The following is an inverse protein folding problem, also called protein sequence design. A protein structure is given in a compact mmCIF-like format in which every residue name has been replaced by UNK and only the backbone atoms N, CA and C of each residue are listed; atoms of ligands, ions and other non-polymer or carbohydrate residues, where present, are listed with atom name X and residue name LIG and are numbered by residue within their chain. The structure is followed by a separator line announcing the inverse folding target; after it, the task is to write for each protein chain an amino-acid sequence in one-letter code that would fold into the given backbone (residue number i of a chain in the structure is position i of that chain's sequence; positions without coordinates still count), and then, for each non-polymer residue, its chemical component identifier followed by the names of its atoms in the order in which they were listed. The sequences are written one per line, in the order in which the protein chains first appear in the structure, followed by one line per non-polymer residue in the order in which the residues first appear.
data_IF_836995014030
#
_entry.id   IF_836995014030
#
_cell.length_a   1.000
_cell.length_b   1.000
_cell.length_c   1.000
_cell.angle_alpha   90.00
_cell.angle_beta   90.00
_cell.angle_gamma   90.00
#
_symmetry.space_group_name_H-M   'P 1'
#
loop_
_entity.id
_entity.type
_entity.pdbx_description
1 polymer ?
#
# COMPACT_ATOMS: atom_id res chain seq x y z
N UNK A 1 13.67 -7.11 7.27
CA UNK A 1 13.85 -8.47 6.95
C UNK A 1 15.68 -8.69 6.67
N UNK A 2 16.09 -9.75 6.75
CA UNK A 2 17.11 -10.40 6.50
C UNK A 2 16.91 -10.84 5.04
N UNK A 3 17.65 -10.37 4.13
CA UNK A 3 17.42 -10.99 2.57
C UNK A 3 17.91 -12.54 2.80
N UNK A 4 16.89 -13.45 2.98
CA UNK A 4 17.13 -14.76 2.92
C UNK A 4 17.49 -15.75 1.63
N UNK A 5 17.62 -14.91 0.65
CA UNK A 5 18.54 -15.39 -0.96
C UNK A 5 19.05 -14.66 -1.49
N UNK A 6 20.25 -14.32 -1.53
CA UNK A 6 20.42 -13.53 -2.73
C UNK A 6 21.37 -14.61 -4.04
N UNK A 7 20.58 -14.39 -5.26
CA UNK A 7 20.89 -15.24 -6.75
C UNK A 7 21.42 -14.52 -7.57
N UNK A 8 22.14 -15.03 -8.44
CA UNK A 8 22.42 -14.33 -10.24
C UNK A 8 21.69 -14.94 -11.34
N UNK A 9 21.67 -14.51 -12.08
CA UNK A 9 21.01 -15.52 -13.04
C UNK A 9 21.98 -15.08 -14.84
N UNK A 10 22.28 -15.63 -15.29
CA UNK A 10 23.02 -15.69 -16.85
C UNK A 10 22.16 -17.06 -17.56
N UNK A 11 21.90 -16.17 -19.01
CA UNK A 11 21.77 -17.33 -20.05
C UNK A 11 20.83 -18.27 -19.47
N UNK A 12 19.77 -17.74 -19.04
CA UNK A 12 18.46 -18.48 -18.90
C UNK A 12 18.96 -19.72 -17.50
N UNK A 13 19.91 -18.91 -16.86
CA UNK A 13 20.67 -20.11 -15.93
C UNK A 13 20.55 -18.99 -14.33
N UNK A 14 20.16 -20.38 -13.56
CA UNK A 14 20.58 -19.06 -11.98
C UNK A 14 21.43 -20.07 -10.94
N UNK A 15 21.73 -19.37 -10.10
CA UNK A 15 22.37 -20.05 -8.82
C UNK A 15 22.16 -18.70 -7.76
N UNK A 16 22.18 -19.63 -6.07
CA UNK A 16 22.42 -18.60 -5.19
C UNK A 16 23.56 -18.47 -4.59
N UNK A 17 24.07 -17.45 -4.28
CA UNK A 17 25.30 -16.47 -3.91
C UNK A 17 25.41 -17.02 -2.80
N UNK A 18 24.06 -16.43 -1.72
CA UNK A 18 23.50 -16.53 -0.70
C UNK A 18 22.59 -17.13 0.08
N UNK A 19 22.26 -18.21 0.59
CA UNK A 19 21.30 -18.51 1.26
C UNK A 19 21.32 -19.25 2.49
N UNK A 20 20.15 -19.34 3.41
CA UNK A 20 20.33 -20.19 4.90
C UNK A 20 19.42 -21.54 5.10
N UNK A 21 18.82 -21.37 3.95
CA UNK A 21 17.70 -22.09 3.78
C UNK A 21 17.92 -23.78 3.35
N UNK A 22 19.55 -24.04 2.69
CA UNK A 22 19.55 -25.57 2.53
C UNK A 22 19.66 -25.84 1.39
N UNK A 23 18.04 -25.58 0.73
CA UNK A 23 17.36 -25.90 -0.58
C UNK A 23 17.54 -25.35 -2.24
N UNK A 24 18.93 -24.24 -1.91
CA UNK A 24 18.84 -23.59 -3.30
C UNK A 24 20.17 -24.11 -3.82
N UNK A 25 20.50 -24.24 -5.28
CA UNK A 25 21.22 -24.36 -6.01
C UNK A 25 22.47 -23.52 -6.02
N UNK A 26 23.66 -24.39 -5.85
CA UNK A 26 25.00 -23.48 -5.45
C UNK A 26 25.30 -23.57 -7.34
N UNK A 27 24.97 -24.60 -8.09
CA UNK A 27 25.87 -24.65 -9.09
C UNK A 27 24.95 -24.21 -10.26
N UNK A 28 24.85 -23.45 -11.32
CA UNK A 28 24.01 -23.19 -12.23
C UNK A 28 23.08 -24.24 -12.98
N UNK A 29 22.00 -23.45 -12.50
CA UNK A 29 20.84 -24.50 -12.82
C UNK A 29 20.06 -23.80 -13.75
N UNK A 30 19.97 -24.57 -14.62
CA UNK A 30 18.32 -24.07 -15.77
C UNK A 30 17.00 -23.16 -14.91
N UNK A 31 16.84 -21.94 -15.00
CA UNK A 31 15.43 -21.26 -15.06
C UNK A 31 14.28 -22.57 -15.56
N UNK A 32 13.44 -22.55 -14.69
CA UNK A 32 12.36 -23.19 -14.97
C UNK A 32 11.58 -22.49 -16.11
N UNK A 33 11.03 -23.14 -16.87
CA UNK A 33 10.15 -22.78 -18.04
C UNK A 33 8.93 -21.99 -17.61
N UNK A 34 8.66 -20.57 -18.21
CA UNK A 34 7.32 -19.86 -17.74
C UNK A 34 6.65 -20.64 -17.61
N UNK A 35 6.00 -22.04 -18.18
CA UNK A 35 4.84 -22.61 -18.21
C UNK A 35 4.71 -23.65 -17.01
N UNK A 36 6.06 -23.87 -16.40
CA UNK A 36 6.59 -24.49 -14.86
C UNK A 36 6.35 -23.72 -13.53
N UNK A 37 6.48 -22.53 -13.89
CA UNK A 37 6.05 -21.57 -12.91
C UNK A 37 4.65 -21.17 -12.49
N UNK A 38 4.17 -21.65 -11.34
CA UNK A 38 2.91 -20.95 -11.12
C UNK A 38 2.80 -19.52 -11.38
N UNK A 39 1.54 -19.61 -11.21
CA UNK A 39 0.95 -18.15 -12.09
C UNK A 39 1.12 -17.44 -10.70
N UNK A 40 2.18 -17.58 -9.94
CA UNK A 40 2.53 -16.40 -8.90
C UNK A 40 3.63 -15.23 -9.39
N UNK A 41 4.15 -15.80 -10.63
CA UNK A 41 5.09 -15.09 -11.38
C UNK A 41 4.54 -13.33 -11.64
N UNK A 42 3.93 -12.74 -11.69
CA UNK A 42 3.05 -11.32 -11.41
C UNK A 42 3.64 -10.82 -10.29
N UNK A 43 3.32 -11.97 -8.88
CA UNK A 43 3.65 -11.45 -7.51
C UNK A 43 5.62 -11.19 -7.35
N UNK A 44 6.30 -11.95 -8.30
CA UNK A 44 7.50 -11.92 -8.37
C UNK A 44 7.62 -10.50 -9.00
N UNK A 45 7.48 -10.61 -10.08
CA UNK A 45 7.66 -9.36 -10.94
C UNK A 45 7.47 -8.03 -10.65
N UNK A 46 6.50 -8.13 -9.98
CA UNK A 46 5.88 -6.55 -9.18
C UNK A 46 6.69 -6.40 -8.02
N UNK A 47 7.60 -7.39 -7.33
CA UNK A 47 9.03 -7.27 -6.54
C UNK A 47 8.13 -7.92 -4.96
N UNK A 48 6.74 -8.35 -4.73
CA UNK A 48 5.84 -8.46 -3.80
C UNK A 48 6.44 -10.24 -3.09
N UNK A 49 5.87 -10.32 -1.95
CA UNK A 49 6.22 -11.40 -1.33
C UNK A 49 4.71 -12.02 -1.20
N UNK A 50 4.48 -13.53 -2.02
CA UNK A 50 3.14 -13.80 -2.12
C UNK A 50 2.58 -14.35 -0.82
N UNK A 51 1.96 -13.95 0.09
CA UNK A 51 1.35 -14.26 1.24
C UNK A 51 1.10 -15.95 1.29
N UNK A 52 0.69 -16.85 2.06
CA UNK A 52 0.42 -18.15 2.33
C UNK A 52 -0.89 -18.18 2.43
N UNK A 53 -1.36 -17.37 2.23
CA UNK A 53 -3.44 -17.12 2.41
C UNK A 53 -3.65 -16.27 3.32
N UNK A 54 -4.82 -16.01 3.65
CA UNK A 54 -5.77 -14.82 4.17
C UNK A 54 -5.16 -14.59 6.02
N UNK A 55 -4.97 -15.79 6.12
CA UNK A 55 -4.91 -16.28 7.61
C UNK A 55 -3.15 -15.34 7.89
N UNK A 56 -2.43 -15.43 7.11
CA UNK A 56 -1.03 -14.72 7.04
C UNK A 56 -1.08 -12.95 7.01
N UNK A 57 -2.09 -13.12 6.17
CA UNK A 57 -2.07 -10.90 5.74
C UNK A 57 -2.85 -10.48 7.17
N UNK A 58 -3.92 -11.17 7.35
CA UNK A 58 -4.77 -10.90 8.55
C UNK A 58 -3.82 -10.85 10.41
N UNK A 59 -2.66 -11.40 10.44
CA UNK A 59 -1.53 -11.42 11.01
C UNK A 59 -0.63 -10.38 10.98
N UNK A 60 -0.42 -9.98 9.37
CA UNK A 60 0.06 -9.05 9.50
C UNK A 60 -0.73 -7.53 10.03
N UNK A 61 -1.95 -7.64 9.52
CA UNK A 61 -2.69 -6.42 9.97
C UNK A 61 -3.20 -6.13 10.76
N UNK A 62 -2.87 -7.17 12.15
CA UNK A 62 -2.77 -6.96 13.27
C UNK A 62 -1.62 -6.40 14.38
N UNK A 63 -0.61 -6.29 13.67
CA UNK A 63 0.64 -5.54 14.02
C UNK A 63 0.44 -4.27 14.07
N UNK A 64 0.83 -4.21 15.12
CA UNK A 64 0.87 -2.25 15.39
C UNK A 64 2.40 -1.80 16.70
N UNK A 65 2.79 -0.68 16.41
CA UNK A 65 3.93 0.01 16.95
C UNK A 65 3.64 0.15 18.44
N UNK A 66 5.02 0.56 18.64
CA UNK A 66 4.83 1.21 20.13
C UNK A 66 4.14 2.72 20.55
N UNK A 67 3.44 3.43 21.13
CA UNK A 67 3.58 4.21 21.52
C UNK A 67 4.75 5.76 21.93
N UNK A 68 5.02 6.26 21.03
CA UNK A 68 6.25 7.54 21.53
C UNK A 68 5.34 8.32 21.25
N UNK A 69 6.29 9.64 22.32
CA UNK A 69 5.60 10.80 22.04
C UNK A 69 5.80 11.55 20.72
N UNK A 70 6.64 11.12 19.63
CA UNK A 70 7.08 11.72 18.31
C UNK A 70 5.45 11.78 17.42
N UNK A 71 4.90 10.87 17.96
CA UNK A 71 3.35 10.54 17.54
C UNK A 71 2.52 11.88 17.50
N UNK A 72 2.44 12.27 18.63
CA UNK A 72 2.09 13.37 18.93
C UNK A 72 2.22 15.24 18.78
N UNK A 73 3.49 15.27 18.07
CA UNK A 73 4.04 16.12 17.68
C UNK A 73 2.85 16.93 17.28
N UNK A 74 3.50 18.48 16.36
CA UNK A 74 2.82 19.12 15.01
C UNK A 74 3.21 18.55 13.75
N UNK A 75 2.44 18.00 12.85
CA UNK A 75 2.75 17.70 11.47
C UNK A 75 3.60 19.19 10.77
N UNK A 76 4.30 19.34 9.81
CA UNK A 76 4.15 20.21 9.10
C UNK A 76 3.09 20.72 8.26
N UNK A 77 2.75 21.89 8.24
CA UNK A 77 1.55 22.60 7.17
C UNK A 77 2.39 22.83 5.99
N UNK A 78 3.65 22.25 5.93
CA UNK A 78 4.08 22.89 4.23
C UNK A 78 4.07 21.32 3.61
N UNK A 79 3.03 21.72 2.41
CA UNK A 79 2.54 20.58 1.80
C UNK A 79 3.27 19.78 0.80
N UNK A 80 4.40 20.54 0.54
CA UNK A 80 5.33 19.77 -0.21
C UNK A 80 6.80 19.31 0.59
N UNK A 81 6.26 18.94 2.14
CA UNK A 81 7.29 18.26 3.05
C UNK A 81 6.10 16.97 2.98
N UNK A 82 4.52 17.20 3.43
CA UNK A 82 4.11 16.22 3.36
C UNK A 82 3.58 15.29 2.30
N UNK A 83 4.07 16.04 0.81
CA UNK A 83 4.22 15.25 -0.31
C UNK A 83 5.42 14.30 -0.49
N UNK A 84 6.53 14.83 -0.12
CA UNK A 84 8.00 13.93 -0.24
C UNK A 84 7.78 13.06 0.71
N UNK A 85 7.06 12.98 2.18
CA UNK A 85 6.83 12.09 3.08
C UNK A 85 6.04 11.07 2.43
N UNK A 86 5.29 11.25 2.28
CA UNK A 86 3.65 10.39 1.74
C UNK A 86 4.60 9.39 0.50
N UNK A 87 4.95 10.13 -0.41
CA UNK A 87 5.79 9.47 -1.79
C UNK A 87 6.86 8.47 -1.44
N UNK A 88 7.86 9.05 -0.36
CA UNK A 88 8.99 8.20 0.54
C UNK A 88 8.31 7.16 1.18
N UNK A 89 7.28 7.35 1.87
CA UNK A 89 6.61 5.82 2.47
C UNK A 89 5.99 5.16 1.39
N UNK A 90 5.46 5.59 0.22
CA UNK A 90 4.46 4.67 -0.44
C UNK A 90 5.89 3.82 -1.66
N UNK A 91 6.80 5.09 -1.79
CA UNK A 91 8.25 3.74 -2.64
C UNK A 91 9.12 2.72 -1.66
N UNK A 92 8.28 2.80 -0.08
CA UNK A 92 8.89 2.18 1.34
C UNK A 92 10.25 2.24 0.98
N UNK A 93 10.75 3.67 1.18
CA UNK A 93 12.05 4.46 1.56
C UNK A 93 12.28 5.75 2.48
N UNK A 94 10.90 5.48 3.08
CA UNK A 94 10.90 6.56 4.80
C UNK A 94 11.76 6.11 5.36
N UNK A 95 12.21 7.25 6.19
CA UNK A 95 13.22 7.45 7.24
C UNK A 95 11.41 7.38 8.60
N UNK A 96 11.91 7.01 10.12
CA UNK A 96 10.75 7.53 11.15
C UNK A 96 10.17 8.81 10.91
N UNK A 97 10.94 9.97 10.79
CA UNK A 97 10.23 10.80 10.60
C UNK A 97 9.32 11.31 9.21
N UNK A 98 9.25 10.67 8.33
CA UNK A 98 9.04 10.91 7.20
C UNK A 98 7.54 9.94 7.25
N UNK A 99 7.64 8.86 8.02
CA UNK A 99 6.74 7.81 7.96
C UNK A 99 5.22 8.52 9.38
N UNK A 100 5.77 8.97 9.99
CA UNK A 100 4.97 9.63 11.15
C UNK A 100 4.36 10.94 10.57
N UNK A 101 4.97 11.72 10.12
CA UNK A 101 4.51 12.45 8.70
C UNK A 101 3.13 12.50 7.94
N UNK A 102 3.86 11.26 7.08
CA UNK A 102 3.33 10.70 6.11
C UNK A 102 1.38 9.92 6.93
N UNK A 103 1.69 9.27 7.44
CA UNK A 103 0.80 8.42 8.40
C UNK A 103 -0.01 9.31 8.95
N UNK A 104 0.39 10.56 9.69
CA UNK A 104 -0.41 11.58 10.59
C UNK A 104 -1.42 12.33 9.73
N UNK A 105 -0.47 12.82 7.99
CA UNK A 105 -1.54 12.89 6.78
C UNK A 105 -2.33 12.54 6.55
N UNK A 106 -2.94 11.29 6.86
CA UNK A 106 -4.40 10.10 6.27
C UNK A 106 -5.24 10.98 7.45
N UNK A 107 -4.94 11.00 8.45
CA UNK A 107 -6.41 11.77 9.33
C UNK A 107 -7.09 13.10 8.31
N UNK A 108 -6.13 13.72 7.66
CA UNK A 108 -6.43 14.92 6.32
C UNK A 108 -6.88 14.15 5.31
N UNK A 109 -8.51 14.34 5.23
CA UNK A 109 -9.47 13.58 4.12
C UNK A 109 -8.49 14.50 3.28
N UNK A 110 -8.00 15.44 2.61
CA UNK A 110 -7.55 15.91 1.21
C UNK A 110 -6.52 14.87 1.08
N UNK A 111 -5.47 14.72 1.81
CA UNK A 111 -4.22 13.97 1.87
C UNK A 111 -4.56 12.33 1.39
N UNK A 112 -5.40 12.30 2.36
CA UNK A 112 -6.02 10.62 2.23
C UNK A 112 -7.00 9.95 0.60
N UNK A 113 -7.52 11.01 0.06
CA UNK A 113 -8.45 11.05 -0.72
C UNK A 113 -7.42 11.13 -2.30
N UNK A 114 -6.24 12.13 -2.03
CA UNK A 114 -5.21 11.65 -3.15
C UNK A 114 -3.96 10.54 -3.14
N UNK A 115 -4.24 10.60 -2.10
CA UNK A 115 -3.16 8.69 -1.97
C UNK A 115 -4.17 7.92 -2.66
N UNK A 116 -5.52 7.41 -2.11
CA UNK A 116 -6.70 6.67 -2.68
C UNK A 116 -6.32 6.44 -4.04
N UNK A 117 -6.36 7.85 -4.61
CA UNK A 117 -6.46 8.29 -5.92
C UNK A 117 -4.79 7.94 -7.18
N UNK A 118 -3.67 7.51 -6.18
CA UNK A 118 -2.61 7.10 -6.16
C UNK A 118 -3.00 5.36 -6.41
N UNK A 119 -3.44 5.09 -5.22
CA UNK A 119 -2.90 3.81 -5.41
C UNK A 119 -3.74 2.89 -5.68
N UNK A 120 -5.28 3.62 -6.40
CA UNK A 120 -6.45 3.05 -7.14
C UNK A 120 -6.91 3.68 -8.12
N UNK A 121 -6.18 4.30 -9.17
CA UNK A 121 -6.84 5.35 -9.96
C UNK A 121 -8.01 5.29 -10.45
N UNK A 122 -8.20 4.12 -11.44
CA UNK A 122 -9.37 3.66 -12.15
C UNK A 122 -10.55 3.07 -10.70
N UNK A 123 -10.82 3.14 -9.27
CA UNK A 123 -11.79 3.65 -7.92
C UNK A 123 -11.37 4.95 -7.44
N UNK A 124 -10.52 5.67 -7.79
CA UNK A 124 -10.87 6.76 -6.91
C UNK A 124 -10.14 7.92 -8.04
N UNK A 125 -11.08 8.43 -8.91
CA UNK A 125 -10.72 9.19 -10.03
C UNK A 125 -9.91 10.61 -10.02
N UNK A 126 -8.67 11.16 -9.98
CA UNK A 126 -8.69 12.32 -9.69
C UNK A 126 -9.67 13.39 -9.73
N UNK A 127 -10.30 13.64 -10.50
CA UNK A 127 -11.30 14.74 -11.17
C UNK A 127 -12.85 14.76 -9.69
N UNK A 128 -13.07 13.00 -9.28
CA UNK A 128 -13.84 12.94 -7.87
C UNK A 128 -13.45 13.08 -6.90
N UNK A 129 -12.14 13.39 -6.49
CA UNK A 129 -11.43 13.60 -5.35
C UNK A 129 -11.57 15.15 -5.01
N UNK A 130 -12.50 15.85 -5.42
CA UNK A 130 -12.55 17.25 -5.08
C UNK A 130 -13.61 17.86 -5.15
N UNK A 131 -14.63 18.39 -4.46
CA UNK A 131 -16.02 19.32 -5.01
C UNK A 131 -16.12 20.87 -4.08
N UNK A 132 -17.01 20.97 -4.56
CA UNK A 132 -17.55 22.75 -3.59
C UNK A 132 -17.01 23.21 -2.32
N UNK A 133 -16.70 22.08 -1.71
CA UNK A 133 -16.68 22.29 0.22
C UNK A 133 -15.11 21.96 0.26
N UNK A 134 -14.70 21.14 -0.99
CA UNK A 134 -13.31 20.41 -0.24
C UNK A 134 -12.49 20.24 -1.79
N UNK A 135 -11.32 20.68 -1.39
CA UNK A 135 -10.33 20.69 -2.57
C UNK A 135 -8.78 20.16 -2.27
N UNK A 136 -8.53 18.62 -3.46
CA UNK A 136 -7.55 18.15 -3.31
C UNK A 136 -6.88 18.48 -4.52
N UNK A 137 -7.15 19.61 -5.29
CA UNK A 137 -6.01 20.58 -6.69
C UNK A 137 -4.64 20.79 -5.68
N UNK A 138 -4.72 21.32 -4.66
CA UNK A 138 -3.10 21.63 -4.25
C UNK A 138 -2.49 20.59 -3.90
N UNK A 139 -3.21 19.55 -3.40
CA UNK A 139 -2.41 18.57 -3.13
C UNK A 139 -1.66 17.20 -4.32
N UNK A 140 -2.44 17.64 -4.58
CA UNK A 140 -2.06 17.39 -6.32
C UNK A 140 -1.37 17.50 -7.28
N UNK A 141 -1.29 19.11 -7.27
CA UNK A 141 -0.23 19.83 -7.42
C UNK A 141 1.47 19.68 -7.17
N UNK A 142 1.10 19.11 -5.45
CA UNK A 142 2.31 18.91 -4.91
C UNK A 142 3.30 17.67 -5.51
N UNK A 143 1.88 16.58 -5.38
CA UNK A 143 2.05 15.33 -5.36
C UNK A 143 2.99 14.77 -7.02
N UNK A 144 2.27 15.80 -8.10
CA UNK A 144 2.63 15.82 -9.76
C UNK A 144 3.91 16.36 -9.96
N UNK A 145 4.11 17.85 -8.81
CA UNK A 145 5.67 18.57 -8.98
C UNK A 145 6.88 17.37 -8.26
N UNK A 146 6.22 16.34 -7.21
CA UNK A 146 7.42 15.95 -6.71
C UNK A 146 7.52 14.26 -8.12
N UNK A 147 6.76 13.93 -8.10
CA UNK A 147 6.58 12.62 -9.08
C UNK A 147 7.74 13.18 -10.47
N UNK A 148 7.28 14.76 -10.89
CA UNK A 148 7.90 14.98 -11.79
C UNK A 148 9.59 15.17 -12.05
N UNK A 149 9.80 15.48 -11.13
CA UNK A 149 11.38 15.53 -10.77
C UNK A 149 11.89 14.21 -9.70
N UNK A 150 10.99 13.15 -9.54
CA UNK A 150 11.37 11.71 -8.74
C UNK A 150 11.71 10.64 -9.72
N UNK A 151 11.25 9.54 -8.66
CA UNK A 151 11.30 8.54 -9.32
C UNK A 151 9.83 8.30 -9.42
N UNK A 152 9.27 7.25 -10.33
CA UNK A 152 8.35 6.89 -10.47
C UNK A 152 7.33 5.99 -9.02
N UNK A 153 6.56 5.73 -8.60
CA UNK A 153 5.89 5.28 -7.80
C UNK A 153 5.85 3.97 -8.38
N UNK A 154 5.92 2.86 -7.44
CA UNK A 154 6.05 1.56 -7.41
C UNK A 154 4.88 1.54 -8.32
N UNK A 155 4.86 -0.35 -8.32
CA UNK A 155 3.12 -0.98 -8.56
C UNK A 155 2.34 -1.11 -7.63
N UNK A 156 1.00 -1.16 -7.56
CA UNK A 156 -0.25 -1.29 -6.46
C UNK A 156 0.49 -2.29 -5.51
N UNK A 157 0.83 -3.49 -5.86
CA UNK A 157 1.51 -4.66 -4.61
C UNK A 157 2.97 -4.33 -3.94
N UNK A 158 3.44 -3.22 -4.44
CA UNK A 158 4.91 -2.74 -3.80
C UNK A 158 4.37 -1.46 -2.96
N UNK A 159 3.41 -0.50 -3.26
CA UNK A 159 3.04 0.62 -2.52
C UNK A 159 2.00 -0.04 -1.51
N UNK A 160 1.15 -1.36 -1.42
CA UNK A 160 0.16 -2.25 -0.36
C UNK A 160 1.36 -2.70 0.42
N UNK A 161 2.54 -3.59 0.28
CA UNK A 161 3.55 -3.98 1.62
C UNK A 161 4.38 -3.02 1.78
N UNK A 162 4.39 -1.91 1.63
CA UNK A 162 4.80 -0.71 1.88
C UNK A 162 4.45 -0.03 3.17
N UNK A 163 3.30 -0.18 2.80
CA UNK A 163 2.00 -0.17 4.01
C UNK A 163 1.60 -0.94 4.99
N UNK A 164 1.73 -2.33 4.75
CA UNK A 164 1.39 -3.54 5.42
C UNK A 164 2.69 -3.66 6.53
N UNK A 165 3.82 -3.17 5.87
CA UNK A 165 5.63 -3.66 6.17
C UNK A 165 5.50 -2.30 7.37
N UNK A 166 5.03 -1.31 7.21
CA UNK A 166 5.54 0.22 8.17
C UNK A 166 4.43 0.08 9.53
N UNK A 167 3.39 -0.77 9.49
CA UNK A 167 2.49 -1.62 10.78
C UNK A 167 2.69 -1.57 11.91
N UNK A 168 3.88 -2.02 11.84
CA UNK A 168 4.48 -2.50 13.06
C UNK A 168 5.29 -1.27 13.69
N UNK A 169 5.58 -0.08 13.30
CA UNK A 169 6.32 0.92 13.59
C UNK A 169 5.08 1.84 13.92
N UNK A 170 3.79 1.70 13.59
CA UNK A 170 2.30 2.71 13.80
C UNK A 170 1.86 2.17 14.99
N UNK A 171 1.91 3.16 16.21
CA UNK A 171 0.83 3.29 17.00
C UNK A 171 -0.56 2.72 16.55
N UNK A 172 -1.32 1.82 17.38
CA UNK A 172 -2.59 1.65 17.06
C UNK A 172 -3.31 2.57 16.78
N UNK A 173 -3.66 3.97 17.54
CA UNK A 173 -4.59 4.63 17.38
C UNK A 173 -4.34 5.60 16.10
N UNK A 174 -3.24 5.38 15.27
CA UNK A 174 -2.88 5.90 14.09
C UNK A 174 -3.27 4.80 13.08
N UNK A 175 -3.53 3.91 12.82
CA UNK A 175 -3.84 3.25 11.83
C UNK A 175 -4.83 2.78 10.74
N UNK A 176 -5.90 3.35 11.53
CA UNK A 176 -7.39 3.50 11.11
C UNK A 176 -7.18 3.87 9.58
N UNK A 177 -6.62 4.96 9.17
CA UNK A 177 -6.73 5.91 8.26
C UNK A 177 -5.87 4.81 7.09
N UNK A 178 -3.97 4.54 7.94
CA UNK A 178 -3.32 3.21 6.68
C UNK A 178 -4.35 1.97 6.46
N UNK A 179 -4.72 1.34 7.20
CA UNK A 179 -5.57 0.45 7.17
C UNK A 179 -7.15 0.19 6.15
N UNK A 180 -7.43 1.54 6.07
CA UNK A 180 -8.35 1.72 5.26
C UNK A 180 -7.60 2.25 3.32
N UNK A 181 -6.54 3.03 3.72
CA UNK A 181 -5.66 2.74 2.36
C UNK A 181 -5.28 1.47 1.82
N UNK A 182 -4.76 0.91 2.33
CA UNK A 182 -5.17 -1.04 2.43
C UNK A 182 -6.05 -1.54 1.49
N UNK A 183 -7.06 -1.32 2.47
CA UNK A 183 -8.59 -1.48 1.33
C UNK A 183 -8.79 -1.20 0.61
N UNK A 184 -8.48 0.05 0.25
CA UNK A 184 -9.00 1.02 -1.06
C UNK A 184 -8.34 -0.01 -2.40
N UNK A 185 -6.53 0.39 -2.09
CA UNK A 185 -5.77 -0.12 -2.92
C UNK A 185 -6.01 -1.76 -3.21
N UNK A 186 -6.32 -2.54 -2.27
CA UNK A 186 -6.95 -4.25 -2.80
C UNK A 186 -8.56 -4.17 -3.01
N UNK A 187 -9.04 -3.66 -2.53
CA UNK A 187 -10.79 -3.10 -4.03
C UNK A 187 -10.74 -2.68 -5.23
N UNK A 188 -9.48 -1.73 -5.06
CA UNK A 188 -9.77 -0.93 -6.49
C UNK A 188 -9.18 -2.18 -7.44
N UNK A 189 -8.30 -2.92 -6.89
CA UNK A 189 -7.72 -4.11 -8.29
C UNK A 189 -8.09 -5.46 -7.84
N UNK A 190 -9.13 -5.45 -7.53
CA UNK A 190 -10.39 -6.68 -7.25
C UNK A 190 -10.18 -7.91 -6.12
N UNK A 191 -9.33 -7.59 -5.03
CA UNK A 191 -8.97 -8.11 -4.12
C UNK A 191 -10.23 -7.79 -2.31
N UNK A 192 -11.25 -8.01 -2.58
CA UNK A 192 -12.43 -7.72 -2.52
C UNK A 192 -12.18 -8.60 -0.61
N UNK A 193 -11.85 -9.90 -0.36
CA UNK A 193 -11.11 -10.92 0.49
C UNK A 193 -10.34 -9.84 1.84
N UNK A 194 -9.71 -9.10 1.01
CA UNK A 194 -8.27 -8.44 1.81
C UNK A 194 -8.30 -7.17 2.04
N UNK A 195 -9.41 -6.27 1.33
CA UNK A 195 -10.20 -4.97 1.45
C UNK A 195 -10.59 -5.62 2.77
N UNK A 196 -11.94 -6.25 2.90
CA UNK A 196 -12.76 -6.96 4.13
C UNK A 196 -11.92 -6.87 5.10
N UNK A 197 -10.81 -7.71 5.52
CA UNK A 197 -10.05 -8.02 6.26
C UNK A 197 -9.38 -6.50 6.74
N UNK A 198 -8.75 -5.80 6.31
CA UNK A 198 -8.08 -4.35 6.09
C UNK A 198 -9.33 -3.49 7.22
N UNK A 199 -10.58 -3.58 6.69
CA UNK A 199 -11.74 -2.92 6.96
C UNK A 199 -12.09 -3.00 8.50
N UNK A 200 -12.29 -4.51 8.30
CA UNK A 200 -12.30 -5.26 9.99
C UNK A 200 -11.10 -4.98 10.85
N UNK A 201 -9.94 -4.56 10.21
CA UNK A 201 -9.07 -4.58 11.13
C UNK A 201 -9.24 -2.73 11.66
N UNK A 202 -9.68 -2.30 10.72
CA UNK A 202 -9.46 -0.40 10.79
C UNK A 202 -10.33 -0.02 12.07
N UNK A 203 -11.39 -0.74 11.93
CA UNK A 203 -12.66 -0.35 12.99
C UNK A 203 -12.64 -1.44 13.89
N UNK A 204 -11.74 -2.28 14.16
CA UNK A 204 -11.77 -2.85 15.57
C UNK A 204 -10.71 -1.97 16.56
N UNK A 205 -10.02 -0.91 15.86
CA UNK A 205 -9.18 0.40 16.44
C UNK A 205 -9.94 1.49 16.90
N UNK A 206 -10.60 1.90 15.21
CA UNK A 206 -11.66 3.02 15.57
C UNK A 206 -12.70 2.90 14.56
N UNK A 207 -13.76 2.38 16.03
CA UNK A 207 -15.36 2.04 15.11
C UNK A 207 -15.93 2.83 14.15
N UNK A 208 -15.84 3.92 14.49
CA UNK A 208 -16.30 5.30 13.94
C UNK A 208 -16.18 5.73 12.82
N UNK A 209 -14.60 5.22 12.29
CA UNK A 209 -13.85 5.49 11.58
C UNK A 209 -14.88 5.48 9.84
N UNK A 210 -15.72 6.71 9.66
CA UNK A 210 -16.21 6.44 8.50
C UNK A 210 -16.28 6.50 7.21
N UNK A 211 -14.45 6.65 6.72
CA UNK A 211 -13.94 5.36 5.48
C UNK A 211 -14.30 4.09 5.28
N UNK A 212 -13.69 3.25 6.62
CA UNK A 212 -13.88 1.87 7.13
C UNK A 212 -15.28 1.74 7.00
N UNK A 213 -16.08 2.42 7.50
CA UNK A 213 -17.91 1.80 6.92
C UNK A 213 -17.62 2.20 5.79
N UNK A 214 -17.52 3.13 5.20
CA UNK A 214 -17.75 3.04 3.57
C UNK A 214 -17.09 2.33 2.70
N UNK A 215 -16.23 1.89 2.70
CA UNK A 215 -15.71 0.95 1.63
C UNK A 215 -15.81 -0.62 2.38
N UNK A 216 -16.33 -1.12 3.77
CA UNK A 216 -17.48 -2.21 4.23
C UNK A 216 -18.21 -2.02 3.31
N UNK A 217 -19.16 -1.11 3.28
CA UNK A 217 -20.31 -0.89 2.70
C UNK A 217 -20.57 -0.95 0.94
N UNK A 218 -19.58 -0.79 0.90
CA UNK A 218 -19.57 -0.81 -1.13
C UNK A 218 -18.62 -2.46 -1.06
N UNK A 219 -17.90 -2.93 -0.57
CA UNK A 219 -17.54 -4.42 -0.73
C UNK A 219 -18.69 -5.48 -0.76
N UNK A 220 -19.23 -5.09 0.58
CA UNK A 220 -20.59 -5.89 1.25
C UNK A 220 -21.41 -6.01 -0.07
N UNK A 221 -22.01 -4.56 -0.57
CA UNK A 221 -23.24 -4.62 -1.94
C UNK A 221 -22.58 -4.88 -2.78
N UNK A 222 -21.46 -5.82 -3.30
CA UNK A 222 -20.54 -5.90 -4.47
C UNK A 222 -20.79 -4.33 -5.71
N UNK A 223 -20.69 -3.31 -4.78
CA UNK A 223 -20.34 -2.19 -5.67
C UNK A 223 -19.44 -2.46 -6.42
N UNK A 224 -19.18 -2.42 -7.76
CA UNK A 224 -18.05 -2.78 -8.41
C UNK A 224 -17.18 -1.47 -8.21
N UNK A 225 -15.85 -1.21 -7.70
CA UNK A 225 -15.26 0.14 -7.64
C UNK A 225 -15.08 0.73 -8.79
N UNK A 226 -15.22 0.41 -10.12
CA UNK A 226 -15.63 1.26 -11.15
C UNK A 226 -16.95 0.79 -11.74
N UNK A 227 -17.98 1.70 -11.81
CA UNK A 227 -19.37 1.03 -12.32
C UNK A 227 -19.22 1.20 -14.29
N UNK A 228 -19.37 -0.17 -14.12
CA UNK A 228 -19.37 -0.31 -15.77
C UNK A 228 -19.96 0.51 -16.64
N UNK A 229 -19.63 0.92 -17.92
CA UNK A 229 -19.30 2.05 -18.48
C UNK A 229 -20.73 2.10 -19.17
N UNK A 230 -21.94 1.59 -19.04
CA UNK A 230 -23.04 1.61 -19.57
C UNK A 230 -24.14 2.17 -18.26
N UNK A 231 -23.53 2.22 -16.84
CA UNK A 231 -24.71 2.68 -15.73
C UNK A 231 -24.44 4.62 -16.02
N UNK A 232 -22.73 4.93 -16.95
CA UNK A 232 -22.90 6.42 -17.56
C UNK A 232 -23.29 7.59 -17.80
N UNK A 233 -24.52 6.53 -18.61
CA UNK A 233 -24.95 7.45 -19.71
C UNK A 233 -26.83 7.95 -19.03
#
# INVERSE_FOLDING_TARGET
MPISHQTITDSGQWRAVKCSCGGCPRDWTPLPRPEEVPAITEEILEGAVPLSGRNALRELLQRSGPQTADWEQQIPRALGTVAASVLAWLRGGCDDAQLIIAVRAMRDKAWRDVVMSLLAPEAFPRHEASNEHFDCRPHFARIDAQLHHGPPLPGYRQMQWSMIDTLPAIPRHHQAPVLTLIAANSWGHGGGADATLACEQALLREPDYTMARLITAAVTNAVPARPPEWLSA
#
